data_IF_295797788625
#
_entry.id   IF_295797788625
#
_cell.length_a   1.000
_cell.length_b   1.000
_cell.length_c   1.000
_cell.angle_alpha   90.00
_cell.angle_beta   90.00
_cell.angle_gamma   90.00
#
_symmetry.space_group_name_H-M   'P 1'
#
loop_
_entity.id
_entity.type
_entity.pdbx_description
1 polymer ?
#
# COMPACT_ATOMS: atom_id res chain seq x y z
N UNK A 1 -0.99 10.60 9.40
CA UNK A 1 0.18 9.91 9.97
C UNK A 1 1.41 10.50 10.23
N UNK A 2 1.48 11.10 9.37
CA UNK A 2 2.86 12.67 9.79
C UNK A 2 2.78 12.83 11.69
N UNK A 3 1.28 13.32 11.75
CA UNK A 3 1.74 14.44 13.07
C UNK A 3 1.39 13.24 14.52
N UNK A 4 0.85 12.18 13.91
CA UNK A 4 0.88 10.95 14.80
C UNK A 4 2.52 10.22 15.48
N UNK A 5 3.39 10.35 13.74
CA UNK A 5 4.81 9.53 14.04
C UNK A 5 5.44 10.88 14.99
N UNK A 6 5.49 12.30 14.54
CA UNK A 6 5.94 13.08 15.35
C UNK A 6 5.60 12.93 17.02
N UNK A 7 4.40 12.79 17.36
CA UNK A 7 4.30 12.55 18.71
C UNK A 7 4.89 10.79 19.27
N UNK A 8 4.93 10.17 18.11
CA UNK A 8 5.42 9.21 18.73
C UNK A 8 7.26 8.94 18.53
N UNK A 9 7.86 10.14 18.09
CA UNK A 9 9.05 9.87 17.88
C UNK A 9 9.41 8.63 16.71
N UNK A 10 8.58 8.69 15.86
CA UNK A 10 8.84 8.16 14.37
C UNK A 10 9.25 8.55 13.20
N UNK A 11 10.77 8.66 12.83
CA UNK A 11 11.24 9.44 12.07
C UNK A 11 10.48 8.80 10.68
N UNK A 12 10.71 7.20 10.50
CA UNK A 12 10.37 6.44 8.91
C UNK A 12 8.90 6.35 9.02
N UNK A 13 8.26 6.94 7.95
CA UNK A 13 6.45 6.47 7.24
C UNK A 13 6.62 5.46 6.32
N UNK A 14 6.12 4.55 6.41
CA UNK A 14 5.98 3.54 5.19
C UNK A 14 4.73 4.07 4.68
N UNK A 15 4.28 3.97 3.55
CA UNK A 15 2.68 3.64 2.99
C UNK A 15 2.90 3.06 1.68
N UNK A 16 1.95 2.39 1.38
CA UNK A 16 1.94 0.60 0.50
C UNK A 16 1.08 1.85 -1.57
N UNK A 17 1.67 2.88 -1.55
CA UNK A 17 1.24 3.73 -2.91
C UNK A 17 1.99 3.00 -3.72
N UNK A 18 1.37 2.73 -4.96
CA UNK A 18 1.62 2.08 -6.09
C UNK A 18 1.84 3.43 -7.46
N UNK A 19 2.23 3.50 -8.25
CA UNK A 19 2.59 4.14 -9.55
C UNK A 19 2.23 3.73 -10.82
N UNK A 20 2.24 2.36 -10.86
CA UNK A 20 2.50 1.43 -11.97
C UNK A 20 0.86 1.27 -11.93
N UNK A 21 0.20 0.76 -11.50
CA UNK A 21 -1.27 0.27 -11.26
C UNK A 21 -2.44 1.24 -11.23
N UNK A 22 -2.17 1.97 -12.27
CA UNK A 22 -3.04 3.21 -12.29
C UNK A 22 -4.47 3.28 -12.47
N UNK A 23 -4.46 3.53 -11.10
CA UNK A 23 -5.85 4.59 -10.63
C UNK A 23 -5.91 6.21 -11.32
N UNK A 24 -5.01 6.07 -12.01
CA UNK A 24 -4.69 8.18 -11.90
C UNK A 24 -4.31 8.71 -10.95
N UNK A 25 -4.50 8.22 -9.69
CA UNK A 25 -4.31 8.90 -8.55
C UNK A 25 -2.93 10.06 -8.26
N UNK A 26 -3.17 11.41 -8.27
CA UNK A 26 -1.91 12.41 -8.87
C UNK A 26 -1.19 12.49 -7.46
N UNK A 27 -1.32 12.00 -6.18
CA UNK A 27 -0.85 12.03 -5.19
C UNK A 27 0.33 10.22 -4.64
N UNK A 28 -0.26 9.85 -5.69
CA UNK A 28 0.73 8.58 -5.80
C UNK A 28 2.00 8.60 -6.49
N UNK A 29 2.09 9.80 -7.03
CA UNK A 29 3.45 9.71 -7.89
C UNK A 29 4.80 10.22 -7.01
N UNK A 30 6.07 9.50 -7.26
CA UNK A 30 7.17 9.77 -6.65
C UNK A 30 7.37 11.48 -6.38
N UNK A 31 7.07 12.36 -7.13
CA UNK A 31 7.29 13.58 -6.92
C UNK A 31 6.61 14.46 -6.24
N UNK A 32 5.14 13.29 -6.48
CA UNK A 32 4.64 13.97 -4.92
C UNK A 32 5.05 13.30 -3.50
N UNK A 33 5.25 12.68 -3.03
CA UNK A 33 5.53 12.29 -2.27
C UNK A 33 6.94 12.75 -1.69
N UNK A 34 7.64 13.09 -2.62
CA UNK A 34 8.91 13.79 -2.28
C UNK A 34 8.93 15.17 -1.52
N UNK A 35 7.56 15.49 -2.44
CA UNK A 35 7.40 17.48 -1.99
C UNK A 35 6.80 17.38 -0.93
N UNK A 36 5.22 15.94 -0.46
CA UNK A 36 5.37 15.36 0.68
C UNK A 36 6.11 15.53 1.73
N UNK A 37 7.39 15.46 2.31
CA UNK A 37 8.28 14.66 2.82
C UNK A 37 8.84 15.83 2.86
N UNK A 38 8.94 17.19 2.01
CA UNK A 38 9.50 18.63 2.17
C UNK A 38 8.54 19.10 3.48
N UNK A 39 6.91 19.09 2.99
CA UNK A 39 6.20 20.26 3.67
C UNK A 39 6.86 19.14 5.21
N UNK A 40 6.80 17.77 4.73
CA UNK A 40 6.71 17.42 6.55
C UNK A 40 7.31 17.81 7.48
N UNK A 41 8.66 17.90 6.81
CA UNK A 41 10.22 18.21 7.75
C UNK A 41 9.71 20.16 7.85
N UNK A 42 9.29 20.30 6.97
CA UNK A 42 8.72 22.30 7.20
C UNK A 42 7.45 22.69 8.56
N UNK A 43 6.95 21.71 8.44
CA UNK A 43 5.37 22.16 9.19
C UNK A 43 5.61 21.20 10.36
N UNK A 44 6.67 20.61 11.04
CA UNK A 44 6.53 20.03 11.79
C UNK A 44 7.27 20.17 13.26
N UNK A 45 7.50 20.18 14.32
CA UNK A 45 8.08 21.38 15.46
C UNK A 45 9.31 20.17 15.30
N UNK A 46 9.58 18.94 14.81
CA UNK A 46 10.47 17.67 15.23
C UNK A 46 11.73 18.76 14.15
N UNK A 47 10.80 18.57 12.70
CA UNK A 47 11.67 18.83 11.39
C UNK A 47 12.20 20.38 11.70
N UNK A 48 11.45 21.17 12.57
CA UNK A 48 11.87 23.08 12.29
C UNK A 48 13.38 22.86 13.37
N UNK A 49 13.42 22.10 14.19
CA UNK A 49 14.37 22.09 15.60
C UNK A 49 15.17 20.54 15.18
N UNK A 50 15.11 20.55 14.52
CA UNK A 50 16.12 19.48 13.49
C UNK A 50 16.42 18.19 14.62
N UNK A 51 15.39 18.12 15.93
CA UNK A 51 14.99 17.16 16.23
C UNK A 51 14.83 15.69 15.68
N UNK A 52 14.32 15.77 14.52
CA UNK A 52 13.85 14.34 13.90
C UNK A 52 13.41 14.84 12.57
N UNK A 53 14.34 14.11 11.68
CA UNK A 53 13.95 14.40 9.99
C UNK A 53 12.88 13.01 9.65
N UNK A 54 11.65 13.67 9.05
CA UNK A 54 10.70 12.70 8.76
C UNK A 54 10.75 12.60 7.27
N UNK A 55 10.91 10.29 7.14
CA UNK A 55 11.61 10.26 5.91
C UNK A 55 10.01 9.52 5.36
N UNK A 56 9.63 9.49 4.15
CA UNK A 56 8.35 8.56 3.76
C UNK A 56 9.07 7.44 2.93
N UNK A 57 9.06 6.03 2.89
CA UNK A 57 9.47 5.07 2.25
C UNK A 57 7.79 4.73 1.30
N UNK A 58 8.18 4.39 0.09
CA UNK A 58 7.24 4.04 -0.91
C UNK A 58 7.63 2.70 -1.95
N UNK A 59 8.17 1.93 -0.93
CA UNK A 59 8.84 0.47 -1.18
C UNK A 59 7.92 -0.07 -2.27
N UNK A 60 6.50 0.02 -2.32
CA UNK A 60 5.82 -0.83 -3.80
C UNK A 60 5.26 -0.01 -5.32
N UNK A 61 6.20 1.08 -4.55
CA UNK A 61 5.93 2.11 -5.99
C UNK A 61 6.08 2.06 -7.32
N UNK A 62 6.54 1.22 -7.80
CA UNK A 62 7.29 1.03 -8.65
C UNK A 62 7.26 -0.58 -8.93
N UNK A 63 6.74 -1.46 -8.01
CA UNK A 63 6.64 -3.00 -8.39
C UNK A 63 4.88 -2.80 -9.23
N UNK A 64 4.72 -4.23 -10.16
CA UNK A 64 3.44 -4.15 -10.31
C UNK A 64 2.69 -5.46 -9.18
N UNK A 65 1.67 -5.17 -9.04
CA UNK A 65 1.16 -6.33 -8.00
C UNK A 65 1.69 -7.87 -8.49
N UNK A 66 1.67 -8.06 -9.52
CA UNK A 66 2.66 -9.74 -9.36
C UNK A 66 4.02 -9.57 -8.91
N UNK A 67 4.76 -8.68 -8.37
CA UNK A 67 6.25 -8.19 -8.04
C UNK A 67 5.53 -8.09 -6.99
N UNK A 68 4.64 -7.40 -6.14
CA UNK A 68 4.18 -7.04 -5.01
C UNK A 68 3.98 -8.08 -3.93
N UNK A 69 3.40 -9.77 -5.03
CA UNK A 69 2.47 -10.48 -4.15
C UNK A 69 3.94 -11.30 -3.97
N UNK A 70 4.94 -11.76 -5.20
CA UNK A 70 5.98 -12.92 -4.88
C UNK A 70 7.03 -11.92 -4.12
N UNK A 71 6.86 -10.73 -3.36
CA UNK A 71 7.79 -10.02 -2.58
C UNK A 71 6.89 -10.63 -1.04
N UNK A 72 5.33 -10.19 -1.27
CA UNK A 72 4.67 -10.57 0.32
C UNK A 72 5.13 -12.22 0.46
N UNK A 73 5.16 -12.82 -0.32
CA UNK A 73 5.00 -14.50 -0.26
C UNK A 73 6.57 -14.44 0.36
N UNK A 74 7.66 -13.46 -0.41
CA UNK A 74 9.49 -14.58 -0.28
C UNK A 74 9.66 -13.78 1.50
N UNK A 75 8.51 -13.14 1.92
CA UNK A 75 8.77 -11.99 3.29
C UNK A 75 7.93 -13.02 4.35
N UNK A 76 7.06 -14.07 3.87
CA UNK A 76 6.34 -15.21 4.65
C UNK A 76 4.89 -14.36 5.03
N UNK A 77 4.48 -13.63 3.90
CA UNK A 77 3.42 -12.88 4.26
C UNK A 77 1.71 -13.99 3.73
N UNK A 78 0.94 -13.67 4.99
CA UNK A 78 0.13 -14.90 4.69
C UNK A 78 -1.32 -13.72 4.80
N UNK A 79 -1.24 -14.35 2.98
CA UNK A 79 -2.34 -13.16 2.09
C UNK A 79 -3.95 -14.09 2.29
N UNK A 80 -3.98 -14.93 3.32
CA UNK A 80 -5.52 -15.45 3.68
C UNK A 80 -5.96 -14.51 4.63
N UNK A 81 -4.97 -13.32 5.53
CA UNK A 81 -5.20 -12.45 6.47
C UNK A 81 -5.34 -11.25 5.73
N UNK A 82 -5.44 -10.93 4.50
CA UNK A 82 -5.77 -9.40 3.94
C UNK A 82 -6.78 -9.66 3.18
N UNK A 83 -7.12 -8.50 3.25
CA UNK A 83 -8.45 -8.14 2.64
C UNK A 83 -8.59 -6.49 1.12
N UNK A 84 -9.21 -7.01 0.50
CA UNK A 84 -9.03 -5.98 -1.04
C UNK A 84 -10.31 -5.70 -1.61
N UNK A 85 -11.17 -6.59 -1.25
CA UNK A 85 -12.72 -6.34 -2.08
C UNK A 85 -12.84 -5.07 -1.74
N UNK A 86 -13.97 -4.61 -2.72
CA UNK A 86 -14.64 -3.57 -2.24
C UNK A 86 -16.45 -3.38 -2.05
N UNK A 87 -16.54 -4.69 -2.29
CA UNK A 87 -18.19 -5.12 -2.12
C UNK A 87 -18.24 -6.43 -1.77
N UNK A 88 -17.27 -6.91 -0.60
CA UNK A 88 -17.86 -8.01 -0.10
C UNK A 88 -19.10 -8.47 0.26
N UNK A 89 -19.62 -9.83 0.76
CA UNK A 89 -21.07 -10.44 1.56
C UNK A 89 -20.68 -9.97 3.05
N UNK A 90 -22.07 -10.15 3.65
CA UNK A 90 -22.07 -9.87 5.13
C UNK A 90 -21.00 -10.58 5.97
N UNK A 91 -20.68 -11.78 4.99
CA UNK A 91 -19.25 -12.62 5.93
C UNK A 91 -18.31 -12.19 5.71
N UNK A 92 -18.38 -11.08 4.64
CA UNK A 92 -16.79 -10.51 4.38
C UNK A 92 -16.06 -11.11 3.16
N UNK A 93 -16.63 -12.34 2.50
CA UNK A 93 -16.29 -12.71 1.25
C UNK A 93 -16.05 -12.58 0.40
N UNK A 94 -15.33 -12.06 -0.46
CA UNK A 94 -14.36 -11.21 -1.41
C UNK A 94 -15.06 -11.39 -2.76
N UNK A 95 -16.35 -10.57 -3.23
CA UNK A 95 -17.00 -10.75 -4.56
C UNK A 95 -16.50 -11.46 -5.70
N UNK A 96 -15.33 -10.96 -6.12
CA UNK A 96 -14.95 -11.85 -7.17
C UNK A 96 -14.65 -10.70 -8.33
N UNK A 97 -15.52 -9.70 -8.37
CA UNK A 97 -15.96 -8.83 -9.42
C UNK A 97 -15.72 -7.52 -9.77
N UNK A 98 -15.28 -7.11 -8.60
CA UNK A 98 -14.92 -5.47 -8.21
C UNK A 98 -13.62 -5.15 -8.73
N UNK A 99 -13.41 -4.28 -8.86
CA UNK A 99 -11.83 -3.68 -9.74
C UNK A 99 -10.50 -3.90 -8.82
N UNK A 100 -11.23 -3.98 -7.31
CA UNK A 100 -9.88 -4.34 -6.54
C UNK A 100 -9.27 -5.84 -6.54
N UNK A 101 -10.64 -6.57 -6.30
CA UNK A 101 -10.60 -7.96 -7.10
C UNK A 101 -10.37 -8.35 -8.15
N UNK A 102 -10.72 -7.89 -9.40
CA UNK A 102 -9.98 -8.20 -10.59
C UNK A 102 -8.22 -8.14 -10.55
N UNK A 103 -7.68 -7.05 -9.92
CA UNK A 103 -6.68 -6.71 -9.62
C UNK A 103 -5.66 -7.74 -8.95
N UNK A 104 -6.34 -8.16 -8.22
CA UNK A 104 -5.61 -9.16 -7.16
C UNK A 104 -5.85 -10.00 -7.70
N UNK A 105 -6.44 -10.61 -8.42
CA UNK A 105 -6.44 -12.11 -8.97
C UNK A 105 -5.80 -12.12 -10.28
N UNK A 106 -5.54 -10.85 -10.91
CA UNK A 106 -4.66 -10.79 -12.26
C UNK A 106 -2.85 -11.04 -11.59
N UNK A 107 -3.29 -10.52 -10.80
CA UNK A 107 -1.94 -10.27 -9.64
C UNK A 107 -1.22 -11.33 -9.11
N UNK A 108 -2.27 -12.77 -8.71
CA UNK A 108 -1.69 -13.54 -8.11
C UNK A 108 -1.43 -14.56 -9.71
N UNK A 109 -2.08 -14.86 -10.39
CA UNK A 109 -2.21 -14.88 -11.54
C UNK A 109 -0.76 -15.08 -12.47
N UNK A 110 -0.69 -14.09 -12.27
CA UNK A 110 0.55 -13.15 -12.94
C UNK A 110 2.15 -13.71 -12.09
N UNK A 111 1.66 -13.95 -11.16
CA UNK A 111 2.89 -14.16 -9.73
C UNK A 111 3.17 -15.65 -9.84
N UNK A 112 2.13 -16.54 -10.94
CA UNK A 112 2.44 -18.15 -10.80
C UNK A 112 1.90 -18.68 -9.54
N UNK A 113 0.82 -17.92 -8.73
CA UNK A 113 0.31 -18.37 -7.24
C UNK A 113 -1.26 -18.15 -7.94
N UNK A 114 -2.32 -19.17 -6.56
CA UNK A 114 -3.40 -19.00 -6.45
C UNK A 114 -3.21 -18.32 -5.36
N UNK A 115 -4.72 -17.39 -5.22
CA UNK A 115 -4.69 -16.54 -4.55
C UNK A 115 -5.56 -17.17 -3.12
N UNK A 116 -5.27 -17.36 -1.86
CA UNK A 116 -6.01 -17.85 -0.42
C UNK A 116 -7.40 -17.25 -0.26
N UNK A 117 -7.74 -16.55 -0.67
CA UNK A 117 -9.01 -16.05 -0.10
C UNK A 117 -10.32 -16.69 -1.11
N UNK A 118 -11.23 -17.03 -0.01
CA UNK A 118 -12.30 -17.30 -0.50
C UNK A 118 -13.18 -16.27 -1.56
N UNK A 119 -13.56 -16.60 -2.62
CA UNK A 119 -14.96 -15.98 -3.35
C UNK A 119 -15.90 -16.05 -3.51
N UNK A 120 -16.90 -15.33 -3.19
CA UNK A 120 -18.24 -15.73 -3.68
C UNK A 120 -18.37 -16.54 -5.43
N UNK A 121 -19.51 -17.52 -5.25
CA UNK A 121 -19.97 -17.98 -5.92
C UNK A 121 -20.63 -17.39 -6.32
N UNK A 122 -20.96 -17.69 -8.13
CA UNK A 122 -22.31 -16.86 -8.58
C UNK A 122 -23.75 -17.89 -8.18
#
# INVERSE_FOLDING_TARGET
ALAWAEVLEAADIFIGVNAIDYSGYPDCRPEFIEAFARVANLGTKAGVEGTMAFRIHTPLVHMTKAQIIRRGVALGVDYSLTHSCYDPDERGISCGRCDACRLRLKGFAEAGLVDPLPYQTE
#
